data_IF_667314255401
#
_entry.id   IF_667314255401
#
_cell.length_a   1.000
_cell.length_b   1.000
_cell.length_c   1.000
_cell.angle_alpha   90.00
_cell.angle_beta   90.00
_cell.angle_gamma   90.00
#
_symmetry.space_group_name_H-M   'P 1'
#
loop_
_entity.id
_entity.type
_entity.pdbx_description
1 polymer ?
#
# COMPACT_ATOMS: atom_id res chain seq x y z
N UNK A 1 20.29 -0.15 56.23
CA UNK A 1 19.19 -1.02 56.61
C UNK A 1 18.27 -1.31 55.32
N UNK A 2 18.59 -1.65 54.80
CA UNK A 2 17.44 -1.58 53.47
C UNK A 2 16.58 -2.76 53.07
N UNK A 3 16.75 -3.75 53.54
CA UNK A 3 15.82 -4.76 53.93
C UNK A 3 15.05 -4.84 54.29
N UNK A 4 14.99 -4.30 56.25
CA UNK A 4 13.89 -3.72 56.45
C UNK A 4 13.29 -2.61 56.28
N UNK A 5 13.69 -1.69 55.60
CA UNK A 5 12.83 -0.71 54.45
C UNK A 5 11.66 -1.29 53.45
N UNK A 6 13.13 -1.96 53.09
CA UNK A 6 12.15 -2.76 51.63
C UNK A 6 10.81 -3.28 51.95
N UNK A 7 11.18 -3.79 52.95
CA UNK A 7 10.12 -5.48 53.35
C UNK A 7 8.61 -4.65 54.33
N UNK A 8 9.06 -3.47 55.00
CA UNK A 8 7.99 -2.66 56.12
C UNK A 8 7.47 -1.68 54.81
N UNK A 9 8.32 -1.00 53.62
CA UNK A 9 7.39 -0.62 52.52
C UNK A 9 6.25 -1.45 51.96
N UNK A 10 6.88 -2.32 51.29
CA UNK A 10 5.73 -3.46 50.89
C UNK A 10 4.93 -3.90 51.11
N UNK A 11 4.97 -4.40 52.65
CA UNK A 11 3.46 -4.78 53.72
C UNK A 11 2.85 -3.57 53.71
N UNK A 12 3.11 -2.41 53.34
CA UNK A 12 2.24 -1.06 54.09
C UNK A 12 1.36 -0.80 52.29
N UNK A 13 2.46 -1.22 51.38
CA UNK A 13 1.42 -1.02 49.82
C UNK A 13 2.15 -0.24 49.37
N UNK A 14 3.59 0.68 49.94
CA UNK A 14 3.91 1.77 49.20
C UNK A 14 5.46 1.14 48.40
N UNK A 15 6.28 1.75 47.10
CA UNK A 15 6.83 1.35 46.44
C UNK A 15 8.41 1.35 47.47
N UNK A 16 9.18 0.62 47.36
CA UNK A 16 10.31 0.09 47.53
C UNK A 16 11.58 1.68 47.51
N UNK A 17 11.42 2.60 48.44
CA UNK A 17 12.25 3.41 48.93
C UNK A 17 13.30 3.61 48.30
N UNK A 18 14.38 2.73 48.16
CA UNK A 18 15.72 2.02 47.68
C UNK A 18 16.22 2.22 46.88
N UNK A 19 14.83 1.16 45.64
CA UNK A 19 15.05 1.02 44.23
C UNK A 19 14.81 2.95 43.31
N UNK A 20 14.12 3.33 44.46
CA UNK A 20 13.50 4.80 43.62
C UNK A 20 14.83 5.60 43.34
N UNK A 21 15.84 5.64 44.61
CA UNK A 21 17.10 6.31 44.67
C UNK A 21 18.07 5.83 43.93
N UNK A 22 18.43 4.28 43.96
CA UNK A 22 19.12 3.73 42.79
C UNK A 22 18.52 3.95 41.34
N UNK A 23 17.59 4.27 40.90
CA UNK A 23 17.28 4.67 39.55
C UNK A 23 17.17 5.95 39.58
N UNK A 24 16.92 7.03 40.31
CA UNK A 24 17.47 8.01 40.20
C UNK A 24 18.93 8.43 40.22
N UNK A 25 19.58 7.97 40.89
CA UNK A 25 21.09 7.98 40.84
C UNK A 25 21.61 7.28 39.41
N UNK A 26 21.24 5.95 38.68
CA UNK A 26 21.59 6.01 37.47
C UNK A 26 20.79 6.96 36.15
N UNK A 27 19.80 7.17 36.25
CA UNK A 27 19.75 8.66 35.36
C UNK A 27 20.31 9.84 35.46
N UNK A 28 20.56 10.22 37.02
CA UNK A 28 21.94 11.47 36.66
C UNK A 28 23.03 10.97 36.23
N UNK A 29 23.57 9.51 36.24
CA UNK A 29 24.63 9.40 35.88
C UNK A 29 24.82 8.89 34.29
N UNK A 30 23.72 8.27 33.86
CA UNK A 30 23.28 8.04 32.40
C UNK A 30 23.45 9.13 31.68
N UNK A 31 22.49 10.28 32.28
CA UNK A 31 22.14 11.31 31.91
C UNK A 31 23.99 12.27 31.82
N UNK A 32 24.83 12.06 32.36
CA UNK A 32 26.30 12.70 32.35
C UNK A 32 26.70 11.89 31.23
N UNK A 33 26.76 10.64 30.48
CA UNK A 33 27.49 9.84 29.83
C UNK A 33 27.01 10.22 28.19
N UNK A 34 26.09 10.98 28.19
CA UNK A 34 25.53 11.39 26.69
C UNK A 34 24.60 10.09 26.15
N UNK A 35 24.36 9.11 26.41
CA UNK A 35 23.56 7.60 26.24
C UNK A 35 21.97 8.66 26.09
N UNK A 36 21.84 9.28 26.80
CA UNK A 36 20.31 9.73 26.77
C UNK A 36 20.55 10.70 25.46
N UNK A 37 21.35 11.44 25.02
CA UNK A 37 21.36 12.02 23.78
C UNK A 37 21.52 11.01 22.84
N UNK A 38 22.01 10.49 22.41
CA UNK A 38 22.23 9.56 21.48
C UNK A 38 20.86 8.42 21.40
N UNK A 39 19.87 7.81 22.22
CA UNK A 39 18.87 7.59 22.65
C UNK A 39 17.95 8.01 21.93
N UNK A 40 18.14 9.52 22.20
CA UNK A 40 16.74 10.50 21.36
C UNK A 40 17.27 10.87 20.12
N UNK A 41 18.12 10.82 19.22
CA UNK A 41 19.17 11.24 18.28
C UNK A 41 18.73 10.11 17.54
N UNK A 42 18.95 8.69 17.64
CA UNK A 42 18.33 7.85 17.17
C UNK A 42 16.72 7.58 17.20
N UNK A 43 15.81 8.22 18.06
CA UNK A 43 14.62 7.64 17.70
C UNK A 43 14.43 8.93 16.95
N UNK A 44 14.74 10.38 16.75
CA UNK A 44 14.25 11.56 16.54
C UNK A 44 14.54 11.10 14.38
N UNK A 45 15.80 10.27 14.66
CA UNK A 45 16.22 9.54 13.15
C UNK A 45 15.16 8.46 12.68
N UNK A 46 14.36 7.88 13.43
CA UNK A 46 13.56 7.24 13.19
C UNK A 46 12.19 7.57 12.89
N UNK A 47 11.71 9.22 13.02
CA UNK A 47 11.01 9.87 12.83
C UNK A 47 10.34 10.39 11.98
N UNK A 48 11.78 10.03 10.47
CA UNK A 48 11.55 10.35 9.19
C UNK A 48 11.03 8.90 8.41
N UNK A 49 10.93 7.95 9.17
CA UNK A 49 10.68 6.51 8.60
C UNK A 49 8.96 6.10 9.19
N UNK A 50 7.89 6.40 8.60
CA UNK A 50 6.48 5.72 8.82
C UNK A 50 6.68 4.58 9.17
N UNK A 51 7.53 3.16 8.45
CA UNK A 51 7.37 2.27 9.29
C UNK A 51 8.01 1.60 10.81
N UNK A 52 8.51 2.73 11.58
CA UNK A 52 8.87 2.86 12.80
C UNK A 52 8.28 3.85 13.80
N UNK A 53 6.61 4.36 12.86
CA UNK A 53 5.79 4.91 14.18
C UNK A 53 5.44 4.16 15.20
N UNK A 54 5.31 3.17 15.31
CA UNK A 54 4.83 2.27 16.39
C UNK A 54 5.69 2.53 17.95
N UNK A 55 7.27 2.38 17.27
CA UNK A 55 8.03 2.68 18.54
C UNK A 55 7.69 3.73 19.68
N UNK A 56 7.20 5.01 18.87
CA UNK A 56 6.45 6.19 19.48
C UNK A 56 5.15 6.45 20.52
N UNK A 57 4.07 5.30 20.18
CA UNK A 57 2.87 5.12 20.57
C UNK A 57 3.30 4.96 22.38
N UNK A 58 4.04 4.10 22.49
CA UNK A 58 4.16 3.61 24.10
C UNK A 58 4.72 5.16 24.21
N UNK A 59 5.76 5.14 24.11
CA UNK A 59 6.48 6.51 24.86
C UNK A 59 5.25 7.93 24.74
N UNK A 60 4.34 8.36 23.37
CA UNK A 60 3.85 9.32 23.67
C UNK A 60 2.32 8.92 24.81
N UNK A 61 2.28 7.27 25.12
CA UNK A 61 1.31 7.01 25.95
C UNK A 61 1.46 7.73 27.40
N UNK A 62 2.91 7.36 27.82
CA UNK A 62 4.02 7.29 29.22
C UNK A 62 4.12 8.58 29.30
N UNK A 63 4.20 9.93 28.30
CA UNK A 63 4.63 11.01 28.35
C UNK A 63 3.19 12.02 29.17
N UNK A 64 2.24 11.44 28.20
CA UNK A 64 0.67 11.62 28.42
C UNK A 64 0.13 11.64 29.65
N UNK A 65 0.83 10.40 30.41
CA UNK A 65 0.52 10.03 31.65
C UNK A 65 1.09 10.54 32.65
N UNK A 66 2.43 10.82 33.00
CA UNK A 66 3.18 11.81 33.55
C UNK A 66 2.93 12.88 33.58
N UNK A 67 2.42 13.63 32.55
CA UNK A 67 1.61 15.21 32.22
C UNK A 67 0.70 15.12 33.27
N UNK A 68 -0.05 14.32 33.14
CA UNK A 68 -1.28 14.44 33.60
C UNK A 68 -1.27 13.96 35.60
N UNK A 69 -0.31 13.21 35.76
CA UNK A 69 0.01 12.97 36.58
C UNK A 69 0.47 14.59 37.29
N UNK A 70 1.46 14.76 36.95
CA UNK A 70 2.21 16.09 37.19
C UNK A 70 1.29 17.13 37.72
N UNK A 71 0.37 17.51 36.84
CA UNK A 71 -0.74 18.57 36.57
C UNK A 71 -1.69 18.38 38.01
N UNK A 72 -2.02 16.66 38.32
CA UNK A 72 -2.75 16.49 39.36
C UNK A 72 -2.46 17.18 40.81
N UNK A 73 -0.72 16.47 41.02
CA UNK A 73 -0.12 16.60 42.00
C UNK A 73 0.17 18.11 42.56
N UNK A 74 0.45 19.04 41.41
CA UNK A 74 0.29 20.78 41.74
C UNK A 74 -1.01 21.24 41.79
N UNK A 75 -2.32 20.52 41.50
CA UNK A 75 -3.50 21.51 41.88
C UNK A 75 -4.31 21.46 43.10
N UNK A 76 -4.64 22.57 43.06
CA UNK A 76 -4.95 23.26 44.46
C UNK A 76 -6.61 22.55 44.41
N UNK A 77 -6.91 21.86 46.11
CA UNK A 77 -8.78 20.95 46.25
C UNK A 77 -9.53 21.92 45.16
N UNK A 78 -9.47 23.47 45.84
CA UNK A 78 -10.46 24.39 44.72
C UNK A 78 -10.82 23.93 43.26
N UNK A 79 -9.91 23.66 42.49
CA UNK A 79 -9.71 23.36 41.55
C UNK A 79 -9.61 22.31 41.01
N UNK A 80 -10.46 21.01 41.87
CA UNK A 80 -10.60 19.53 41.32
C UNK A 80 -11.65 19.39 40.21
N UNK A 81 -12.80 19.88 40.66
CA UNK A 81 -14.44 19.91 40.05
C UNK A 81 -13.78 20.61 38.54
N UNK A 82 -13.37 21.68 38.16
CA UNK A 82 -13.03 22.38 36.53
C UNK A 82 -11.95 21.72 36.42
N UNK A 83 -10.67 21.37 36.87
CA UNK A 83 -10.13 20.13 36.51
C UNK A 83 -9.96 18.94 35.65
N UNK A 84 -11.34 18.06 36.42
CA UNK A 84 -11.88 17.12 36.34
C UNK A 84 -12.65 17.41 35.08
N UNK A 85 -13.37 18.37 34.88
CA UNK A 85 -14.15 19.12 33.66
C UNK A 85 -13.17 18.64 32.55
N UNK A 86 -12.24 19.84 32.57
CA UNK A 86 -11.07 19.86 31.81
C UNK A 86 -10.73 18.72 30.93
N UNK A 87 -10.39 17.61 32.24
CA UNK A 87 -9.67 16.23 31.86
C UNK A 87 -10.49 15.40 30.82
N UNK A 88 -11.74 15.62 31.46
CA UNK A 88 -13.37 14.52 30.31
C UNK A 88 -13.33 15.64 29.18
N UNK A 89 -13.81 17.14 28.94
CA UNK A 89 -13.51 17.65 27.74
C UNK A 89 -12.25 17.15 26.84
N UNK A 90 -10.84 17.52 27.42
CA UNK A 90 -9.36 17.18 26.39
C UNK A 90 -9.48 15.68 26.34
N UNK A 91 -9.49 14.83 26.93
CA UNK A 91 -10.09 13.08 26.86
C UNK A 91 -11.09 12.94 25.39
N UNK A 92 -12.27 13.53 25.84
CA UNK A 92 -13.25 13.59 25.03
C UNK A 92 -12.95 13.59 23.64
N UNK A 93 -12.36 14.91 23.29
CA UNK A 93 -11.73 15.56 21.94
C UNK A 93 -10.61 14.78 21.54
N UNK A 94 -9.57 14.15 21.86
CA UNK A 94 -8.44 13.53 21.92
C UNK A 94 -8.71 11.81 21.21
N UNK A 95 -9.77 10.87 22.50
CA UNK A 95 -9.83 9.74 22.55
C UNK A 95 -10.65 9.43 21.46
N UNK A 96 -11.88 10.43 21.43
CA UNK A 96 -13.42 9.67 20.26
C UNK A 96 -13.11 9.53 19.11
N UNK A 97 -12.50 10.50 18.35
CA UNK A 97 -11.67 11.12 16.99
C UNK A 97 -11.07 9.99 16.73
N UNK A 98 -10.18 9.40 18.12
CA UNK A 98 -8.97 8.82 18.00
C UNK A 98 -10.02 7.39 17.64
N UNK A 99 -10.95 7.28 18.70
CA UNK A 99 -10.82 5.53 18.84
C UNK A 99 -11.98 5.02 17.41
N UNK A 100 -12.82 6.31 16.99
CA UNK A 100 -13.60 6.41 15.51
C UNK A 100 -12.32 6.20 14.45
N UNK A 101 -11.42 6.41 14.58
CA UNK A 101 -10.38 6.14 13.56
C UNK A 101 -9.60 5.15 13.87
N UNK A 102 -9.35 4.02 14.83
CA UNK A 102 -9.34 3.16 15.67
C UNK A 102 -10.08 1.75 15.26
N UNK A 103 -10.98 2.26 14.97
CA UNK A 103 -12.15 0.99 15.17
C UNK A 103 -12.32 1.14 13.59
N UNK A 104 -12.61 1.93 13.01
CA UNK A 104 -12.17 2.20 11.16
C UNK A 104 -11.32 1.22 11.12
N UNK A 105 -10.12 1.69 11.09
CA UNK A 105 -9.30 0.68 11.07
C UNK A 105 -8.94 -0.93 11.54
N UNK A 106 -9.68 -0.76 12.48
CA UNK A 106 -9.76 -2.39 12.79
C UNK A 106 -10.70 -2.88 11.99
N UNK A 107 -11.60 -2.34 11.86
CA UNK A 107 -13.01 -2.76 10.69
C UNK A 107 -12.60 -3.15 9.65
N UNK A 108 -11.33 -2.25 9.16
CA UNK A 108 -10.78 -2.44 7.90
C UNK A 108 -10.80 -3.92 7.36
N UNK A 109 -10.56 -4.46 6.72
CA UNK A 109 -9.61 -5.75 6.31
C UNK A 109 -8.62 -5.88 5.63
N UNK A 110 -7.82 -4.92 5.41
CA UNK A 110 -7.12 -4.37 4.53
C UNK A 110 -5.72 -4.76 3.92
N UNK A 111 -6.11 -6.04 4.80
CA UNK A 111 -3.99 -7.18 4.93
C UNK A 111 -4.54 -8.36 4.60
N UNK A 112 -5.71 -8.51 4.39
CA UNK A 112 -5.91 -10.41 4.45
C UNK A 112 -6.38 -10.08 2.76
N UNK A 113 -5.98 -11.22 2.06
CA UNK A 113 -6.18 -11.62 0.61
C UNK A 113 -7.83 -11.89 0.76
N UNK A 114 -9.06 -11.31 -0.23
CA UNK A 114 -10.38 -11.10 -0.36
C UNK A 114 -10.87 -12.65 -0.60
N UNK A 115 -11.65 -13.06 -0.48
CA UNK A 115 -12.39 -14.28 -0.65
C UNK A 115 -12.31 -14.58 -2.48
N UNK A 116 -12.16 -13.56 -3.06
CA UNK A 116 -11.53 -13.98 -4.25
C UNK A 116 -9.97 -14.69 -4.73
N UNK A 117 -9.18 -13.71 -3.81
CA UNK A 117 -7.79 -14.29 -3.72
C UNK A 117 -8.25 -15.81 -2.63
N UNK A 118 -8.69 -15.89 -1.98
CA UNK A 118 -8.68 -17.27 -1.17
C UNK A 118 -9.15 -18.28 -2.20
N UNK A 119 -10.09 -18.38 -2.70
CA UNK A 119 -10.49 -18.93 -3.97
C UNK A 119 -9.46 -19.21 -4.59
N UNK A 120 -8.99 -18.04 -5.51
CA UNK A 120 -8.20 -17.80 -6.69
C UNK A 120 -6.40 -19.18 -5.89
N UNK A 121 -5.87 -19.09 -4.88
CA UNK A 121 -4.81 -19.60 -4.05
C UNK A 121 -5.23 -21.14 -4.05
N UNK A 122 -6.74 -21.73 -3.15
CA UNK A 122 -7.18 -22.97 -3.55
C UNK A 122 -7.17 -23.72 -4.78
N UNK A 123 -7.56 -23.07 -6.04
CA UNK A 123 -7.63 -23.19 -7.29
C UNK A 123 -5.93 -23.35 -7.20
N UNK A 124 -4.85 -23.01 -7.27
CA UNK A 124 -3.71 -22.99 -7.51
C UNK A 124 -3.20 -24.10 -6.67
N UNK A 125 -3.45 -24.62 -5.37
CA UNK A 125 -3.23 -25.48 -5.19
C UNK A 125 -3.54 -27.06 -5.58
N UNK A 126 -5.07 -27.00 -5.86
CA UNK A 126 -5.38 -28.07 -6.47
C UNK A 126 -5.21 -28.60 -7.94
N UNK A 127 -4.94 -27.25 -8.74
CA UNK A 127 -5.03 -27.65 -10.03
C UNK A 127 -3.69 -27.24 -11.01
N UNK A 128 -2.24 -27.17 -9.64
CA UNK A 128 -1.24 -26.90 -10.57
C UNK A 128 -0.55 -27.97 -10.11
N UNK A 129 0.73 -28.35 -10.75
CA UNK A 129 1.29 -29.29 -10.47
C UNK A 129 2.63 -28.54 -8.57
N UNK A 130 2.71 -29.68 -8.22
CA UNK A 130 3.91 -29.10 -7.04
C UNK A 130 4.99 -28.38 -6.86
N UNK A 131 5.67 -28.54 -8.11
CA UNK A 131 6.59 -27.74 -7.73
C UNK A 131 6.80 -26.58 -9.10
N UNK A 132 5.45 -26.20 -9.59
CA UNK A 132 5.23 -25.11 -9.99
C UNK A 132 5.31 -24.20 -9.70
N UNK A 133 5.91 -23.29 -10.48
CA UNK A 133 6.49 -22.04 -10.37
C UNK A 133 5.73 -20.87 -10.19
N UNK A 134 5.17 -19.91 -9.58
CA UNK A 134 3.83 -18.61 -9.91
C UNK A 134 4.56 -17.49 -10.14
N UNK A 135 4.46 -16.94 -11.04
CA UNK A 135 4.99 -16.02 -11.05
C UNK A 135 4.26 -14.48 -10.71
N UNK A 136 4.12 -13.58 -10.03
CA UNK A 136 2.89 -12.80 -9.33
C UNK A 136 3.85 -11.11 -9.41
N UNK A 137 2.77 -10.08 -8.57
CA UNK A 137 3.83 -9.16 -8.28
C UNK A 137 4.11 -9.66 -6.36
N UNK A 138 5.41 -8.99 -5.96
CA UNK A 138 6.00 -9.09 -5.17
C UNK A 138 5.14 -9.60 -3.57
N UNK A 139 4.06 -8.62 -3.72
CA UNK A 139 3.09 -8.25 -2.70
C UNK A 139 2.49 -9.68 -2.21
N UNK A 140 2.22 -10.54 -3.06
CA UNK A 140 1.16 -11.64 -2.91
C UNK A 140 2.14 -13.28 -2.72
N UNK A 141 3.35 -12.69 -2.49
CA UNK A 141 4.54 -13.91 -2.92
C UNK A 141 4.18 -14.98 -1.63
N UNK A 142 3.87 -14.15 -0.19
CA UNK A 142 3.59 -15.26 1.32
C UNK A 142 2.38 -15.73 0.73
N UNK A 143 1.22 -15.00 0.24
CA UNK A 143 0.14 -15.81 0.11
C UNK A 143 -0.05 -17.39 -0.76
N UNK A 144 0.98 -16.65 -1.99
CA UNK A 144 1.29 -18.07 -2.58
C UNK A 144 1.71 -18.89 -2.12
N UNK A 145 2.62 -18.74 -0.89
CA UNK A 145 3.57 -19.82 -0.37
C UNK A 145 2.92 -20.59 0.56
N UNK A 146 2.30 -19.70 1.31
CA UNK A 146 1.50 -19.88 2.62
C UNK A 146 -0.03 -21.15 2.26
N UNK A 147 -0.80 -20.20 1.59
CA UNK A 147 -1.84 -20.37 1.38
C UNK A 147 -2.20 -21.38 0.13
N UNK A 148 -1.54 -21.55 -1.10
CA UNK A 148 -1.50 -22.04 -2.15
C UNK A 148 -0.20 -23.22 -2.43
N UNK A 149 0.67 -22.94 -1.24
CA UNK A 149 1.70 -24.33 -1.56
C UNK A 149 2.63 -24.40 -2.71
N UNK A 150 3.11 -23.56 -3.03
CA UNK A 150 3.51 -23.07 -4.55
C UNK A 150 4.56 -22.27 -4.22
N UNK A 151 5.74 -22.48 -5.32
CA UNK A 151 6.88 -21.60 -5.23
C UNK A 151 6.61 -20.39 -6.10
N UNK A 152 6.61 -18.92 -5.14
CA UNK A 152 6.40 -17.82 -5.85
C UNK A 152 7.92 -17.16 -6.18
N UNK A 153 7.70 -16.88 -7.54
CA UNK A 153 8.65 -16.49 -8.27
C UNK A 153 9.19 -15.14 -7.58
N UNK A 154 8.85 -14.34 -6.63
CA UNK A 154 8.79 -12.81 -6.15
C UNK A 154 8.29 -13.29 -4.66
N UNK A 155 9.04 -12.38 -3.65
CA UNK A 155 7.97 -12.25 -2.27
C UNK A 155 8.69 -11.29 -1.77
N UNK A 156 7.82 -10.41 -0.48
CA UNK A 156 8.37 -8.98 -0.21
C UNK A 156 9.41 -9.27 0.83
N UNK A 157 10.28 -9.94 0.85
CA UNK A 157 11.36 -10.11 1.90
C UNK A 157 12.78 -10.80 0.75
N UNK A 158 12.56 -10.82 -0.65
CA UNK A 158 13.42 -11.17 -1.53
C UNK A 158 14.66 -9.93 -2.28
N UNK A 159 15.45 -10.19 -2.57
CA UNK A 159 16.55 -9.15 -3.09
C UNK A 159 15.41 -8.54 -4.35
N UNK A 160 15.97 -7.06 -4.79
CA UNK A 160 15.67 -6.24 -5.85
C UNK A 160 15.46 -6.94 -7.18
N UNK A 161 16.39 -7.39 -6.95
CA UNK A 161 16.39 -7.58 -8.73
C UNK A 161 15.66 -8.81 -9.45
N UNK A 162 15.47 -9.87 -8.99
CA UNK A 162 14.01 -10.83 -9.42
C UNK A 162 12.76 -10.03 -9.17
N UNK A 163 12.70 -8.89 -8.55
CA UNK A 163 11.30 -7.88 -8.45
C UNK A 163 11.33 -7.51 -10.32
N UNK A 164 12.59 -6.45 -10.26
CA UNK A 164 12.43 -5.70 -11.56
C UNK A 164 12.09 -6.51 -12.65
N UNK A 165 13.26 -7.84 -12.80
CA UNK A 165 12.37 -8.70 -13.77
C UNK A 165 11.30 -9.08 -13.99
N UNK A 166 10.49 -9.03 -12.83
CA UNK A 166 8.99 -9.38 -12.97
C UNK A 166 8.02 -8.31 -13.69
N UNK A 167 8.77 -6.87 -12.88
CA UNK A 167 8.35 -5.62 -13.26
C UNK A 167 8.42 -4.91 -14.61
N UNK A 168 9.88 -5.58 -15.24
CA UNK A 168 9.37 -5.33 -16.51
C UNK A 168 9.26 -6.40 -17.49
N UNK A 169 8.82 -7.44 -16.80
CA UNK A 169 7.62 -8.35 -17.68
C UNK A 169 6.18 -8.08 -17.62
N UNK A 170 6.13 -7.95 -16.76
CA UNK A 170 4.55 -7.48 -16.52
C UNK A 170 4.27 -5.73 -17.53
N UNK A 171 5.23 -5.34 -18.25
CA UNK A 171 5.18 -3.81 -18.90
C UNK A 171 5.74 -4.72 -20.33
N UNK A 172 6.76 -4.44 -21.04
CA UNK A 172 7.00 -4.97 -22.46
C UNK A 172 8.38 -5.86 -22.14
N UNK A 173 9.22 -6.07 -21.14
CA UNK A 173 10.23 -6.74 -20.90
C UNK A 173 10.10 -8.59 -20.93
N UNK A 174 11.24 -9.19 -21.31
CA UNK A 174 11.64 -10.31 -21.47
C UNK A 174 10.76 -11.49 -20.42
N UNK A 175 9.91 -12.32 -20.94
CA UNK A 175 9.21 -13.69 -20.14
C UNK A 175 10.42 -13.91 -18.96
N UNK A 176 10.44 -13.74 -18.18
CA UNK A 176 10.59 -14.65 -16.77
C UNK A 176 10.30 -16.21 -16.83
N UNK A 177 11.38 -16.99 -16.47
CA UNK A 177 10.76 -18.70 -16.27
C UNK A 177 9.95 -18.94 -15.09
N UNK A 178 9.07 -19.12 -15.35
CA UNK A 178 7.79 -20.10 -14.68
C UNK A 178 6.82 -20.16 -15.07
N UNK A 179 5.71 -21.67 -14.57
CA UNK A 179 4.74 -21.94 -14.95
C UNK A 179 3.49 -21.17 -15.05
N UNK A 180 3.11 -20.37 -13.99
CA UNK A 180 1.98 -19.64 -14.19
C UNK A 180 2.24 -18.67 -13.88
N UNK A 181 1.33 -17.06 -14.28
CA UNK A 181 1.73 -15.82 -14.15
C UNK A 181 0.01 -15.56 -13.69
N UNK A 182 -0.10 -14.60 -12.43
CA UNK A 182 -1.48 -14.12 -11.81
C UNK A 182 -1.42 -12.75 -11.82
N UNK A 183 -2.46 -12.39 -12.56
CA UNK A 183 -2.97 -11.02 -12.21
C UNK A 183 -3.83 -10.85 -11.62
N UNK A 184 -3.63 -9.35 -10.80
CA UNK A 184 -5.12 -9.03 -10.20
C UNK A 184 -5.04 -7.56 -10.70
N UNK A 185 -6.46 -7.38 -10.20
CA UNK A 185 -6.94 -5.66 -10.66
C UNK A 185 -5.96 -4.61 -10.38
N UNK A 186 -5.19 -4.49 -9.14
CA UNK A 186 -4.85 -3.31 -8.70
C UNK A 186 -3.23 -3.50 -9.71
N UNK A 187 -2.93 -4.91 -9.57
CA UNK A 187 -1.32 -4.67 -10.37
C UNK A 187 -1.99 -3.69 -11.90
N UNK A 188 -2.29 -4.09 -12.21
CA UNK A 188 -3.09 -3.60 -14.11
C UNK A 188 -3.93 -2.21 -14.39
N UNK A 189 -4.06 -1.79 -12.42
CA UNK A 189 -4.92 -0.49 -12.68
C UNK A 189 -4.47 0.18 -11.47
N UNK A 190 -4.19 0.40 -10.31
CA UNK A 190 -3.89 1.21 -9.50
C UNK A 190 -1.95 1.37 -9.18
N UNK A 191 -1.51 0.29 -9.56
CA UNK A 191 -0.42 -0.19 -9.07
C UNK A 191 0.49 -0.03 -10.09
N UNK A 192 0.69 0.51 -11.49
CA UNK A 192 1.15 0.75 -12.83
C UNK A 192 2.26 1.50 -12.53
N UNK A 193 2.31 2.59 -11.95
CA UNK A 193 3.23 3.59 -11.52
C UNK A 193 4.43 2.57 -10.52
N UNK A 194 4.30 1.47 -9.97
CA UNK A 194 5.09 1.09 -9.07
C UNK A 194 5.96 -0.39 -9.94
N UNK A 195 5.05 -0.56 -10.94
CA UNK A 195 5.42 -2.00 -11.49
C UNK A 195 6.51 -1.02 -12.47
N UNK A 196 6.35 0.37 -13.32
CA UNK A 196 6.88 1.02 -13.93
C UNK A 196 8.16 1.70 -13.12
N UNK A 197 8.45 1.99 -11.98
CA UNK A 197 9.62 2.41 -11.19
C UNK A 197 10.22 1.01 -10.33
N UNK A 198 9.84 -0.11 -10.70
CA UNK A 198 10.32 -1.21 -10.39
C UNK A 198 11.71 -1.59 -11.41
N UNK A 199 10.23 -1.25 -12.53
CA UNK A 199 11.10 -1.82 -13.91
C UNK A 199 12.29 -0.82 -14.45
N UNK A 200 12.64 0.31 -13.35
CA UNK A 200 14.42 1.31 -14.24
C UNK A 200 12.92 2.64 -15.29
N UNK A 201 11.91 2.73 -15.45
CA UNK A 201 11.16 3.32 -16.48
C UNK A 201 10.39 4.62 -15.61
N UNK A 202 9.94 5.51 -16.14
CA UNK A 202 9.26 6.34 -15.65
C UNK A 202 7.41 6.07 -15.94
N UNK A 203 7.12 6.26 -14.55
CA UNK A 203 5.37 6.23 -14.72
C UNK A 203 4.58 7.18 -15.82
N UNK A 204 5.45 8.21 -15.76
CA UNK A 204 4.78 9.16 -16.96
C UNK A 204 4.82 8.24 -18.74
N UNK A 205 5.31 7.39 -18.94
CA UNK A 205 5.13 6.83 -20.07
C UNK A 205 4.27 6.45 -20.21
N UNK A 206 3.51 5.32 -18.78
CA UNK A 206 2.31 4.87 -19.11
C UNK A 206 0.93 5.75 -18.76
N UNK A 207 1.05 6.78 -17.90
CA UNK A 207 0.15 8.04 -17.53
C UNK A 207 -0.37 8.82 -16.98
N UNK A 208 -0.79 9.82 -17.40
CA UNK A 208 -0.27 11.54 -16.49
C UNK A 208 -1.79 11.87 -16.16
N UNK A 209 -1.17 13.00 -14.93
CA UNK A 209 -2.67 13.49 -14.48
C UNK A 209 -3.02 14.90 -15.69
N UNK A 210 -3.66 15.19 -16.26
CA UNK A 210 -4.42 16.72 -17.14
C UNK A 210 -5.48 16.94 -15.67
N UNK A 211 -5.44 18.32 -16.53
CA UNK A 211 -6.57 19.58 -15.74
C UNK A 211 -7.95 19.35 -16.80
N UNK A 212 -9.28 19.23 -16.50
CA UNK A 212 -9.67 19.53 -17.39
C UNK A 212 -10.72 20.45 -16.66
N UNK A 213 -11.61 21.32 -17.22
CA UNK A 213 -12.24 22.14 -16.62
C UNK A 213 -13.68 21.83 -17.45
N UNK A 214 -14.58 21.86 -16.49
CA UNK A 214 -15.78 21.05 -16.33
C UNK A 214 -16.62 21.65 -15.65
N UNK A 215 -17.30 22.72 -16.05
CA UNK A 215 -18.47 23.45 -15.39
C UNK A 215 -17.57 24.74 -14.67
N UNK A 216 -16.73 25.19 -15.41
CA UNK A 216 -15.73 26.66 -14.64
C UNK A 216 -14.99 25.95 -13.40
N UNK A 217 -14.87 24.77 -13.14
CA UNK A 217 -13.96 24.32 -12.65
C UNK A 217 -13.19 23.06 -13.06
N UNK A 218 -11.59 23.33 -12.64
CA UNK A 218 -10.99 22.42 -12.87
C UNK A 218 -10.87 21.33 -12.08
N UNK A 219 -10.91 20.49 -12.85
CA UNK A 219 -10.67 18.87 -12.24
C UNK A 219 -9.47 17.91 -12.99
N UNK A 220 -8.87 17.42 -12.03
CA UNK A 220 -7.80 16.69 -12.48
C UNK A 220 -8.39 15.28 -12.76
N UNK A 221 -8.22 14.60 -14.31
CA UNK A 221 -8.54 13.56 -14.77
C UNK A 221 -7.16 12.55 -15.44
N UNK A 222 -7.24 11.21 -14.88
CA UNK A 222 -6.21 10.28 -15.10
C UNK A 222 -6.04 9.88 -16.55
N UNK A 223 -5.12 9.82 -17.66
CA UNK A 223 -5.36 9.64 -18.57
C UNK A 223 -4.34 8.50 -18.90
N UNK A 224 -4.29 7.54 -19.60
CA UNK A 224 -3.60 6.45 -20.21
C UNK A 224 -2.83 6.33 -21.81
N UNK A 225 -1.95 5.99 -21.54
CA UNK A 225 -1.35 6.19 -22.74
C UNK A 225 -1.07 4.80 -23.70
N UNK A 226 -0.96 4.75 -24.69
CA UNK A 226 -1.03 3.42 -25.64
C UNK A 226 0.25 2.62 -25.25
N UNK A 227 1.14 3.29 -24.45
CA UNK A 227 2.31 1.68 -23.62
C UNK A 227 1.49 1.24 -22.51
N UNK A 228 0.83 2.01 -21.77
CA UNK A 228 -0.40 1.09 -20.51
C UNK A 228 -0.69 0.08 -21.15
N UNK A 229 -1.52 0.29 -22.41
CA UNK A 229 -2.29 -0.84 -23.06
C UNK A 229 -1.60 -2.10 -23.45
N UNK A 230 -0.72 -1.72 -24.23
CA UNK A 230 0.57 -2.20 -24.63
C UNK A 230 1.12 -3.25 -23.86
N UNK A 231 1.05 -2.49 -22.48
CA UNK A 231 2.08 -3.73 -21.23
C UNK A 231 1.22 -5.06 -21.23
N UNK A 232 2.29 -6.06 -21.17
CA UNK A 232 1.98 -7.84 -20.84
C UNK A 232 0.86 -8.07 -20.19
N UNK A 233 1.03 -7.13 -18.79
CA UNK A 233 0.52 -7.46 -18.30
C UNK A 233 -1.75 -6.94 -18.37
N UNK A 234 -1.31 -5.43 -18.44
CA UNK A 234 -2.95 -4.92 -19.10
C UNK A 234 -3.24 -5.53 -20.42
N UNK A 235 -2.49 -6.41 -21.49
CA UNK A 235 -3.56 -6.94 -22.16
C UNK A 235 -3.53 -8.57 -21.89
N UNK A 236 -3.32 -9.01 -20.65
CA UNK A 236 -3.51 -10.43 -20.43
C UNK A 236 -5.18 -10.14 -19.54
N UNK A 237 -4.59 -9.38 -18.46
CA UNK A 237 -5.69 -9.02 -17.25
C UNK A 237 -6.85 -8.20 -18.03
N UNK A 238 -6.42 -7.50 -18.71
CA UNK A 238 -8.08 -6.38 -19.01
C UNK A 238 -8.95 -6.80 -20.33
N UNK A 239 -7.81 -7.64 -21.24
CA UNK A 239 -8.91 -7.95 -22.15
C UNK A 239 -7.87 -9.57 -22.41
N UNK A 240 -7.80 -10.30 -21.83
CA UNK A 240 -7.69 -11.60 -21.64
C UNK A 240 -6.50 -12.19 -22.59
N UNK A 241 -5.76 -11.21 -23.03
CA UNK A 241 -4.31 -12.04 -24.21
C UNK A 241 -5.45 -11.64 -25.53
N UNK A 242 -6.27 -11.13 -25.67
CA UNK A 242 -7.52 -11.29 -27.05
C UNK A 242 -6.78 -10.06 -27.72
N UNK A 243 -7.19 -9.82 -28.84
CA UNK A 243 -6.57 -8.86 -29.72
C UNK A 243 -7.88 -7.71 -29.66
N UNK A 244 -7.75 -6.78 -29.49
CA UNK A 244 -8.47 -5.73 -29.41
C UNK A 244 -8.81 -4.73 -30.60
N UNK A 245 -10.13 -4.27 -30.77
CA UNK A 245 -10.30 -3.17 -32.32
C UNK A 245 -11.18 -2.28 -31.83
N UNK A 246 -10.33 -1.05 -31.02
CA UNK A 246 -11.04 0.31 -30.71
C UNK A 246 -12.55 0.72 -31.23
N UNK A 247 -13.72 0.07 -30.35
CA UNK A 247 -14.32 0.99 -30.71
C UNK A 247 -15.06 2.59 -30.49
N UNK A 248 -13.84 3.38 -29.91
CA UNK A 248 -13.48 4.53 -29.94
C UNK A 248 -11.96 4.70 -29.68
N UNK A 249 -11.21 6.05 -30.13
CA UNK A 249 -10.17 6.35 -30.14
C UNK A 249 -10.39 8.01 -29.90
N UNK A 250 -9.38 8.24 -28.44
CA UNK A 250 -9.68 10.04 -27.98
C UNK A 250 -8.27 10.53 -27.99
N UNK A 251 -8.14 11.48 -28.58
CA UNK A 251 -7.36 12.22 -28.58
C UNK A 251 -7.18 13.90 -27.87
N UNK A 252 -6.02 14.09 -27.29
CA UNK A 252 -6.33 15.18 -26.95
C UNK A 252 -4.79 16.07 -27.78
N UNK A 253 -5.12 17.88 -27.45
CA UNK A 253 -4.16 18.77 -27.05
C UNK A 253 -4.13 19.14 -25.84
N UNK A 254 -2.93 19.62 -25.38
CA UNK A 254 -2.63 20.16 -24.05
C UNK A 254 -2.17 21.84 -24.29
N UNK A 255 -1.83 22.02 -23.44
CA UNK A 255 -0.64 23.68 -22.61
C UNK A 255 -0.41 22.81 -21.70
N UNK A 256 0.59 22.85 -21.39
CA UNK A 256 0.98 22.32 -20.62
C UNK A 256 0.21 20.89 -20.03
N UNK A 257 -0.34 21.05 -18.65
CA UNK A 257 -1.16 19.92 -17.80
C UNK A 257 -2.40 20.13 -18.02
N UNK A 258 -2.93 21.13 -18.85
CA UNK A 258 -4.20 21.54 -19.21
C UNK A 258 -4.55 21.00 -20.79
N UNK A 259 -6.00 20.14 -20.36
CA UNK A 259 -6.36 19.70 -21.50
C UNK A 259 -7.30 20.96 -22.85
N UNK A 260 -6.83 21.61 -23.80
CA UNK A 260 -7.00 22.81 -24.41
C UNK A 260 -8.27 21.76 -25.44
N UNK A 261 -8.01 20.76 -25.44
CA UNK A 261 -9.21 20.08 -26.71
C UNK A 261 -8.82 18.63 -26.25
N UNK A 262 -10.26 17.62 -26.09
CA UNK A 262 -10.65 16.11 -26.80
C UNK A 262 -11.24 15.73 -27.61
N UNK A 263 -10.38 15.30 -28.48
CA UNK A 263 -11.55 14.69 -29.28
C UNK A 263 -12.11 12.96 -29.16
N UNK A 264 -13.21 12.67 -29.39
CA UNK A 264 -13.44 11.41 -29.27
C UNK A 264 -13.72 10.81 -30.64
N UNK A 265 -13.39 9.91 -31.39
CA UNK A 265 -13.55 9.48 -32.75
C UNK A 265 -13.86 8.12 -32.66
N UNK A 266 -14.61 8.09 -33.74
CA UNK A 266 -15.38 6.55 -34.01
C UNK A 266 -14.23 5.81 -34.19
N UNK A 267 -12.57 5.59 -34.79
CA UNK A 267 -11.89 4.79 -35.43
C UNK A 267 -10.03 5.50 -35.09
N UNK A 268 -10.00 4.24 -34.88
CA UNK A 268 -7.84 4.82 -34.54
C UNK A 268 -7.29 5.60 -35.58
N UNK A 269 -7.50 4.90 -37.19
CA UNK A 269 -7.61 5.56 -38.17
C UNK A 269 -7.46 7.21 -38.06
N UNK A 270 -8.74 7.58 -37.79
CA UNK A 270 -9.41 8.99 -37.72
C UNK A 270 -8.43 9.96 -36.26
N UNK A 271 -8.57 9.03 -35.59
CA UNK A 271 -7.61 9.19 -34.35
C UNK A 271 -6.26 10.14 -34.72
N UNK A 272 -5.79 8.81 -35.44
CA UNK A 272 -4.17 9.16 -35.70
C UNK A 272 -3.91 10.28 -36.64
N UNK A 273 -5.18 10.71 -38.27
CA UNK A 273 -5.60 11.64 -38.81
C UNK A 273 -5.77 13.12 -38.08
N UNK A 274 -5.98 13.38 -37.25
CA UNK A 274 -6.57 14.07 -36.56
C UNK A 274 -5.89 14.97 -35.46
N UNK A 275 -4.34 14.09 -35.24
CA UNK A 275 -3.58 14.23 -35.01
C UNK A 275 -3.47 14.96 -33.17
N UNK A 276 -2.24 14.99 -32.49
CA UNK A 276 -2.22 15.21 -30.93
C UNK A 276 -2.16 14.14 -30.60
N UNK A 277 -2.24 14.10 -29.22
CA UNK A 277 -1.86 12.87 -28.33
C UNK A 277 -3.01 12.08 -28.14
N UNK A 278 -2.74 10.60 -28.80
CA UNK A 278 -3.74 9.57 -28.24
C UNK A 278 -4.05 9.16 -27.29
N UNK A 279 -4.62 9.04 -26.25
CA UNK A 279 -4.67 8.82 -24.83
C UNK A 279 -5.84 7.36 -24.64
N UNK A 280 -5.93 6.93 -23.78
CA UNK A 280 -7.67 6.16 -23.18
C UNK A 280 -7.86 6.66 -21.27
N UNK A 281 -9.20 6.95 -21.87
CA UNK A 281 -9.77 7.55 -20.30
C UNK A 281 -10.54 6.41 -19.33
N UNK A 282 -9.83 5.26 -19.82
CA UNK A 282 -10.07 4.08 -18.85
C UNK A 282 -9.67 2.85 -19.14
N UNK A 283 -8.92 2.44 -18.19
CA UNK A 283 -8.01 1.14 -18.09
C UNK A 283 -8.97 -0.10 -19.09
N UNK A 284 -10.18 -0.55 -19.42
CA UNK A 284 -10.85 -1.67 -20.06
C UNK A 284 -11.16 -1.28 -21.02
N UNK A 285 -10.77 -0.08 -21.55
CA UNK A 285 -11.54 0.14 -23.07
C UNK A 285 -10.09 0.85 -23.70
N UNK A 286 -9.49 -0.08 -24.62
CA UNK A 286 -8.22 0.22 -25.06
C UNK A 286 -8.48 1.35 -26.39
N UNK A 287 -8.07 2.41 -26.30
CA UNK A 287 -8.02 3.68 -27.38
C UNK A 287 -7.22 3.12 -28.79
N UNK A 288 -6.46 2.22 -28.48
CA UNK A 288 -5.49 1.83 -29.88
C UNK A 288 -5.20 0.52 -29.86
N UNK A 289 -5.32 -0.15 -31.02
CA UNK A 289 -5.63 -1.65 -31.18
C UNK A 289 -4.41 -2.83 -31.11
N UNK A 290 -4.84 -3.36 -30.21
CA UNK A 290 -3.65 -4.39 -29.92
C UNK A 290 -3.87 -5.97 -30.65
N UNK A 291 -2.46 -6.55 -30.89
CA UNK A 291 -2.66 -7.86 -31.03
C UNK A 291 -2.26 -8.63 -29.55
N UNK A 292 -3.29 -10.16 -30.57
CA UNK A 292 -3.17 -11.07 -29.20
C UNK A 292 -2.07 -11.50 -28.65
N UNK A 293 -1.58 -11.45 -27.23
CA UNK A 293 -0.54 -11.83 -26.48
C UNK A 293 -0.43 -13.80 -27.17
N UNK A 294 0.84 -14.18 -27.75
CA UNK A 294 0.95 -15.38 -27.63
C UNK A 294 1.48 -16.51 -26.77
N UNK A 295 1.70 -17.28 -26.38
CA UNK A 295 2.26 -18.02 -25.60
C UNK A 295 1.78 -17.85 -23.58
N UNK A 296 0.75 -17.36 -23.87
CA UNK A 296 -0.05 -17.44 -22.62
C UNK A 296 -1.60 -17.81 -22.56
N UNK A 297 -2.00 -18.63 -21.77
CA UNK A 297 -3.20 -19.26 -22.00
C UNK A 297 -4.31 -18.79 -20.49
N UNK A 298 -5.57 -17.85 -20.56
CA UNK A 298 -6.43 -18.01 -19.71
C UNK A 298 -6.62 -19.48 -18.81
N UNK A 299 -6.48 -19.38 -17.94
CA UNK A 299 -6.66 -21.24 -17.11
C UNK A 299 -7.80 -21.03 -15.84
N UNK A 300 -7.60 -19.70 -15.13
CA UNK A 300 -8.31 -19.83 -14.29
C UNK A 300 -8.70 -18.08 -14.12
N UNK A 301 -10.10 -17.72 -13.63
CA UNK A 301 -10.80 -16.38 -13.25
C UNK A 301 -11.63 -16.60 -12.16
N UNK A 302 -11.27 -15.67 -10.81
CA UNK A 302 -11.92 -15.90 -10.25
C UNK A 302 -13.59 -15.33 -10.36
N UNK A 303 -14.39 -15.94 -9.52
CA UNK A 303 -15.96 -15.34 -9.68
C UNK A 303 -16.33 -14.33 -8.51
N UNK A 304 -15.64 -13.95 -8.34
CA UNK A 304 -15.92 -12.34 -7.44
C UNK A 304 -14.67 -11.32 -8.11
N UNK A 305 -15.39 -10.11 -8.07
CA UNK A 305 -14.73 -9.29 -9.02
C UNK A 305 -15.46 -7.89 -8.11
N UNK A 306 -14.91 -6.55 -9.37
CA UNK A 306 -15.85 -5.79 -9.59
C UNK A 306 -16.39 -5.39 -10.57
N UNK A 307 -17.49 -4.84 -10.85
CA UNK A 307 -18.36 -4.54 -12.18
C UNK A 307 -18.26 -5.65 -13.36
N UNK A 308 -18.07 -6.77 -12.57
CA UNK A 308 -18.16 -8.10 -13.32
C UNK A 308 -16.90 -8.28 -13.90
N UNK A 309 -15.84 -8.16 -13.86
CA UNK A 309 -14.52 -8.27 -14.24
C UNK A 309 -13.71 -8.75 -12.58
N UNK A 310 -13.73 -10.38 -12.96
CA UNK A 310 -13.17 -11.24 -12.03
C UNK A 310 -11.57 -10.56 -10.92
N UNK A 311 -11.51 -10.73 -9.81
CA UNK A 311 -10.44 -9.88 -9.60
C UNK A 311 -9.12 -10.32 -9.48
N UNK A 312 -9.51 -11.42 -9.76
CA UNK A 312 -7.92 -12.41 -10.21
C UNK A 312 -7.65 -13.26 -11.32
N UNK A 313 -6.63 -13.70 -12.24
CA UNK A 313 -6.96 -14.00 -13.44
C UNK A 313 -5.32 -14.78 -13.31
N UNK A 314 -5.46 -16.40 -13.53
CA UNK A 314 -4.83 -17.13 -13.39
C UNK A 314 -3.69 -17.13 -14.83
N UNK A 315 -3.11 -17.18 -15.68
CA UNK A 315 -2.33 -17.90 -17.16
C UNK A 315 -1.49 -18.73 -16.97
N UNK A 316 -1.27 -20.00 -17.78
CA UNK A 316 -0.26 -20.97 -17.60
C UNK A 316 0.41 -20.34 -19.14
N UNK A 317 1.81 -20.48 -18.90
CA UNK A 317 2.64 -19.57 -19.54
C UNK A 317 3.15 -21.49 -20.54
N UNK A 318 3.38 -21.02 -22.21
CA UNK A 318 4.23 -22.09 -22.79
C UNK A 318 3.41 -23.68 -23.57
N UNK A 319 2.05 -23.06 -23.61
CA UNK A 319 1.15 -23.65 -24.44
C UNK A 319 0.92 -23.12 -25.78
#
# INVERSE_FOLDING_TARGET
>A
SDAVGTVAGAAMGTSTVTSFIESAAGVEQGGRTGLTAVTIAMLLLMLQFRRFAYYFAINASLITGWFIWYVWDKLERKYYLPAIMATFFFFSMTVIPNAQNSIASARSHTFAPSDAWMETLEWIETNTEEDAVIIAWWDYGYWIQREANRTAYVNPSQDPGPVKKVASMFLDGPIVEGDYLLLDNTVTTGKVWAVAIWADKPASAYFEYYLMVKGGQKQPVKLFYPAYYRSLAVQLYNFDGGPVTPTQSTTIITNGNMINSMDILPTYAEAVAKGGRIVGTQPFESPVPLEAVEGFKLVYESEQGINGISEVKVFRYGQ
#
